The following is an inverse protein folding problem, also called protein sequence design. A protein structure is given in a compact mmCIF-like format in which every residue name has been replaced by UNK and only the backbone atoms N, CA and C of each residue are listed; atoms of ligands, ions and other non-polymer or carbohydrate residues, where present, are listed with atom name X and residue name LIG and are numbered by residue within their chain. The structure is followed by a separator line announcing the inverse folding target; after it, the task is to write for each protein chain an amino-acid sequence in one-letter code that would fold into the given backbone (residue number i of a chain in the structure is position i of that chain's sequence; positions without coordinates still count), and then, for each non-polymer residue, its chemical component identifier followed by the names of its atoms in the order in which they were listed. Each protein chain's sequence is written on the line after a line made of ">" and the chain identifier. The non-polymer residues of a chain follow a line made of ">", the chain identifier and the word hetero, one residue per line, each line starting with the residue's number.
data_IF_385468931240
#
_entry.id   IF_385468931240
#
_cell.length_a   1.000
_cell.length_b   1.000
_cell.length_c   1.000
_cell.angle_alpha   90.00
_cell.angle_beta   90.00
_cell.angle_gamma   90.00
#
_symmetry.space_group_name_H-M   'P 1'
#
loop_
_entity.id
_entity.type
_entity.pdbx_description
1 polymer ?
#
# COMPACT_ATOMS: atom_id res chain seq x y z
N UNK A 1 -6.63 10.19 34.62
CA UNK A 1 -6.19 10.06 33.05
C UNK A 1 -5.39 9.02 32.29
N UNK A 2 -4.36 8.53 33.47
CA UNK A 2 -3.34 7.39 33.10
C UNK A 2 -3.46 6.04 32.07
N UNK A 3 -4.72 5.39 32.25
CA UNK A 3 -4.82 4.36 31.74
C UNK A 3 -5.49 4.34 30.14
N UNK A 4 -6.39 5.78 30.11
CA UNK A 4 -6.43 5.92 28.44
C UNK A 4 -5.83 5.93 27.42
N UNK A 5 -4.37 7.54 27.63
CA UNK A 5 -3.27 7.02 27.29
C UNK A 5 -2.17 5.89 27.40
N UNK A 6 -1.76 5.11 27.82
CA UNK A 6 -1.42 3.84 27.85
C UNK A 6 -2.21 2.86 26.96
N UNK A 7 -3.41 3.02 26.67
CA UNK A 7 -4.19 1.76 25.83
C UNK A 7 -4.17 2.29 24.55
N UNK A 8 -4.55 3.45 24.38
CA UNK A 8 -3.96 4.11 23.18
C UNK A 8 -2.62 4.17 22.59
N UNK A 9 -1.27 4.43 23.27
CA UNK A 9 -0.35 3.76 22.80
C UNK A 9 -0.10 2.43 22.57
N UNK A 10 0.14 1.71 23.55
CA UNK A 10 -0.35 0.18 23.30
C UNK A 10 -1.19 -0.24 22.11
N UNK A 11 -2.44 -0.31 21.78
CA UNK A 11 -2.94 0.10 20.91
C UNK A 11 -2.25 0.71 19.08
N UNK A 12 -1.70 1.78 19.35
CA UNK A 12 -0.79 2.58 18.16
C UNK A 12 0.12 1.45 18.07
N UNK A 13 0.78 0.45 18.87
CA UNK A 13 1.89 -0.03 18.90
C UNK A 13 1.94 -1.00 17.57
N UNK A 14 0.37 -2.14 18.79
CA UNK A 14 0.17 -3.46 17.99
C UNK A 14 -0.07 -2.84 16.42
N UNK A 15 -0.93 -1.58 16.14
CA UNK A 15 -1.65 -1.66 15.32
C UNK A 15 0.07 -1.82 13.75
N UNK A 16 0.84 -0.86 14.51
CA UNK A 16 2.11 -0.81 13.69
C UNK A 16 3.04 -1.96 12.84
N UNK A 17 3.02 -2.75 14.38
CA UNK A 17 3.67 -3.98 14.21
C UNK A 17 2.77 -5.06 13.55
N UNK A 18 1.95 -5.11 13.21
CA UNK A 18 0.82 -5.81 12.24
C UNK A 18 1.45 -4.96 11.09
N UNK A 19 1.59 -3.72 10.74
CA UNK A 19 1.44 -3.10 9.69
C UNK A 19 2.45 -3.37 9.18
N UNK A 20 3.87 -3.42 9.87
CA UNK A 20 5.17 -3.94 9.44
C UNK A 20 5.35 -5.55 9.22
N UNK A 21 4.74 -6.53 10.35
CA UNK A 21 4.63 -7.15 9.61
C UNK A 21 3.98 -7.94 7.91
N UNK A 22 2.87 -6.90 7.53
CA UNK A 22 2.11 -7.35 6.35
C UNK A 22 3.40 -6.74 5.36
N UNK A 23 3.89 -5.58 5.58
CA UNK A 23 4.86 -5.05 4.47
C UNK A 23 6.00 -6.03 4.54
N UNK A 24 6.89 -6.49 5.51
CA UNK A 24 8.00 -7.43 5.28
C UNK A 24 7.03 -8.72 4.68
N UNK A 25 6.13 -9.48 5.00
CA UNK A 25 5.70 -10.42 4.02
C UNK A 25 5.31 -9.99 2.77
N UNK A 26 5.05 -8.85 2.31
CA UNK A 26 5.03 -8.81 0.89
C UNK A 26 5.95 -8.08 0.00
N UNK A 27 7.02 -7.80 1.08
CA UNK A 27 8.29 -7.23 0.09
C UNK A 27 8.92 -8.69 0.13
N UNK A 28 8.69 -10.07 0.67
CA UNK A 28 9.57 -11.25 0.49
C UNK A 28 9.73 -11.34 -0.82
N UNK A 29 9.23 -11.08 -2.11
CA UNK A 29 8.95 -12.01 -3.22
C UNK A 29 9.10 -10.36 -4.22
N UNK A 30 9.31 -9.01 -3.84
CA UNK A 30 8.93 -7.99 -4.86
C UNK A 30 10.09 -7.28 -4.62
N UNK A 31 10.90 -7.11 -5.71
CA UNK A 31 11.89 -6.55 -6.06
C UNK A 31 11.79 -5.03 -6.14
N UNK A 32 12.11 -4.10 -5.44
CA UNK A 32 12.24 -2.64 -4.84
C UNK A 32 13.24 -1.67 -5.38
N UNK A 33 14.69 -2.46 -5.79
CA UNK A 33 16.16 -1.57 -5.57
C UNK A 33 15.90 -1.14 -6.62
N UNK A 34 16.05 0.60 -6.99
CA UNK A 34 16.83 0.98 -7.95
C UNK A 34 15.28 1.68 -8.46
N UNK A 35 14.05 0.82 -7.70
CA UNK A 35 12.81 1.36 -8.97
C UNK A 35 11.94 2.96 -7.90
N UNK A 36 10.96 3.32 -8.75
CA UNK A 36 9.90 4.00 -8.39
C UNK A 36 8.94 3.53 -8.26
N UNK A 37 8.81 3.90 -6.69
CA UNK A 37 7.66 3.28 -5.96
C UNK A 37 5.91 4.09 -5.63
N UNK A 38 5.40 3.66 -5.62
CA UNK A 38 4.07 4.30 -5.34
C UNK A 38 3.19 4.04 -4.17
N UNK A 39 3.26 4.31 -2.93
CA UNK A 39 2.08 4.00 -1.72
C UNK A 39 0.73 4.51 -1.95
N UNK A 40 -0.20 3.78 -2.50
CA UNK A 40 -1.47 4.55 -2.20
C UNK A 40 -1.92 4.00 -0.82
N UNK A 41 -2.59 5.60 -0.41
CA UNK A 41 -2.90 5.45 1.12
C UNK A 41 -2.22 5.53 1.89
N UNK A 42 -0.72 6.35 1.63
CA UNK A 42 0.18 5.92 2.54
C UNK A 42 -0.33 6.61 3.88
N UNK A 43 -1.25 6.83 4.37
CA UNK A 43 -1.35 7.79 5.36
C UNK A 43 -0.11 8.54 6.28
N UNK A 44 -0.31 8.01 7.75
CA UNK A 44 1.36 8.64 8.01
C UNK A 44 2.62 8.01 7.39
N UNK A 45 2.96 7.42 6.33
CA UNK A 45 4.24 6.71 6.09
C UNK A 45 5.06 6.21 7.22
N UNK A 46 4.20 5.11 7.29
CA UNK A 46 4.78 3.55 8.03
C UNK A 46 6.07 3.29 7.01
N UNK A 47 5.26 2.48 5.36
CA UNK A 47 5.38 2.03 4.54
C UNK A 47 7.21 2.84 3.94
N UNK A 48 7.51 3.54 4.06
CA UNK A 48 8.46 4.99 3.74
C UNK A 48 9.86 3.79 4.49
N UNK A 49 9.70 3.93 5.65
CA UNK A 49 11.24 3.33 6.24
C UNK A 49 11.69 1.88 5.64
N UNK A 50 10.39 1.21 5.22
CA UNK A 50 10.70 -0.35 4.74
C UNK A 50 11.56 -0.58 3.84
N UNK A 51 11.33 0.62 2.67
CA UNK A 51 12.03 0.32 1.20
C UNK A 51 12.48 1.71 0.78
N UNK A 52 12.84 2.52 1.75
CA UNK A 52 13.54 4.14 1.82
C UNK A 52 15.24 3.81 1.13
N UNK A 53 15.82 2.65 2.02
CA UNK A 53 16.91 2.40 1.34
C UNK A 53 17.56 1.93 -0.15
N UNK A 54 16.65 1.38 -0.47
CA UNK A 54 16.31 0.84 -1.38
C UNK A 54 16.19 1.17 -3.26
N UNK A 55 14.91 1.92 -2.75
CA UNK A 55 14.18 2.55 -4.07
C UNK A 55 14.99 3.82 -4.49
N UNK A 56 14.60 3.93 -5.47
CA UNK A 56 15.31 5.50 -6.11
C UNK A 56 14.32 6.38 -5.86
N UNK A 57 13.00 6.11 -5.98
CA UNK A 57 11.83 7.52 -5.89
C UNK A 57 10.97 6.48 -4.94
N UNK A 58 10.06 7.13 -3.85
CA UNK A 58 9.15 6.47 -3.36
C UNK A 58 8.20 7.64 -3.42
N UNK A 59 6.75 7.87 -3.88
CA UNK A 59 5.82 8.37 -3.71
C UNK A 59 4.50 8.21 -3.24
N UNK A 60 4.68 8.48 -1.87
CA UNK A 60 3.10 8.65 -0.94
C UNK A 60 2.09 9.06 -1.30
N UNK A 61 0.91 8.69 -1.48
CA UNK A 61 -0.77 9.62 -1.97
C UNK A 61 -1.57 9.29 -0.63
N UNK A 62 -2.34 10.27 -0.19
CA UNK A 62 -3.40 9.68 0.80
C UNK A 62 -4.65 11.13 0.54
N UNK A 63 -5.63 10.81 0.48
CA UNK A 63 -7.03 11.62 0.64
C UNK A 63 -6.63 12.74 1.98
N UNK A 64 -6.19 12.02 2.73
CA UNK A 64 -6.40 12.63 4.18
C UNK A 64 -4.92 14.20 4.69
N UNK A 65 -5.44 15.18 4.60
CA UNK A 65 -4.27 16.35 4.56
C UNK A 65 -3.84 16.21 6.31
N UNK A 66 -4.31 15.53 7.03
CA UNK A 66 -3.75 14.86 8.59
C UNK A 66 -2.96 14.30 8.80
N UNK A 67 -3.01 12.88 7.81
CA UNK A 67 -2.17 11.74 7.62
C UNK A 67 -1.03 12.27 6.68
N UNK A 68 -1.02 13.07 5.50
CA UNK A 68 -0.36 13.51 5.04
C UNK A 68 1.01 14.46 5.80
N UNK A 69 0.25 14.95 6.54
CA UNK A 69 1.13 15.93 7.38
C UNK A 69 2.28 14.95 8.42
N UNK A 70 1.74 13.88 8.75
CA UNK A 70 3.08 13.29 9.51
C UNK A 70 3.84 12.67 8.31
N UNK A 71 3.16 11.96 7.27
CA UNK A 71 3.94 11.10 6.48
C UNK A 71 5.03 12.51 6.09
N UNK A 72 4.82 13.46 6.02
CA UNK A 72 5.46 14.85 5.16
C UNK A 72 6.48 14.54 6.08
N UNK A 73 6.78 14.66 7.25
CA UNK A 73 7.67 14.57 8.56
C UNK A 73 8.56 13.29 8.32
N UNK A 74 7.91 12.34 8.29
CA UNK A 74 8.60 11.00 8.02
C UNK A 74 9.20 11.23 6.85
N UNK A 75 8.93 11.77 5.76
CA UNK A 75 9.65 11.43 4.43
C UNK A 75 10.67 12.80 4.34
N UNK A 76 10.55 13.52 5.06
CA UNK A 76 11.70 14.81 5.41
C UNK A 76 13.37 13.80 5.96
N UNK A 77 13.20 12.31 6.59
CA UNK A 77 14.17 12.01 7.37
C UNK A 77 15.04 10.88 6.68
N UNK A 78 13.78 10.59 5.58
CA UNK A 78 13.98 9.56 4.44
C UNK A 78 14.82 10.34 3.12
N UNK A 79 15.91 9.27 2.36
CA UNK A 79 16.03 9.65 1.02
C UNK A 79 15.01 9.67 0.31
N UNK A 80 14.42 10.58 -1.19
CA UNK A 80 13.93 10.38 -2.32
C UNK A 80 12.06 10.15 -2.31
N UNK A 81 11.87 10.68 -0.89
CA UNK A 81 9.97 10.72 -0.60
C UNK A 81 9.54 12.09 -0.64
N UNK A 82 8.31 11.38 -1.57
CA UNK A 82 7.48 12.36 -1.80
C UNK A 82 6.10 12.25 -1.22
N UNK A 83 5.21 13.36 -0.68
CA UNK A 83 4.10 13.31 -0.50
C UNK A 83 2.94 13.64 -0.92
N UNK A 84 1.89 13.09 -1.59
CA UNK A 84 0.84 13.89 -2.77
C UNK A 84 -0.15 13.64 -1.98
N UNK A 85 -0.94 14.84 -2.48
CA UNK A 85 -2.46 14.73 -2.02
C UNK A 85 -3.02 13.98 -2.83
N UNK A 86 -3.76 13.07 -3.40
CA UNK A 86 -4.49 12.62 -4.31
C UNK A 86 -5.50 11.92 -4.31
N UNK A 87 -6.55 11.62 -4.78
CA UNK A 87 -7.15 10.33 -5.00
C UNK A 87 -6.91 9.06 -5.75
N UNK A 88 -7.03 8.08 -5.39
CA UNK A 88 -6.74 6.96 -5.89
C UNK A 88 -7.35 6.60 -7.09
N UNK A 89 -8.36 6.98 -7.32
CA UNK A 89 -9.02 6.82 -8.78
C UNK A 89 -8.75 7.85 -9.88
N UNK A 90 -8.27 8.56 -9.52
CA UNK A 90 -7.26 9.49 -10.31
C UNK A 90 -6.19 9.92 -10.04
N UNK A 91 -4.90 9.35 -10.44
CA UNK A 91 -3.98 9.94 -9.93
C UNK A 91 -3.45 10.72 -10.95
N UNK A 92 -2.09 11.96 -10.31
CA UNK A 92 -1.77 12.86 -11.53
C UNK A 92 -0.31 12.40 -11.99
N UNK A 93 -0.33 10.93 -12.23
CA UNK A 93 0.82 10.65 -12.78
C UNK A 93 0.96 9.94 -14.26
N UNK A 94 1.69 10.04 -14.86
CA UNK A 94 1.76 8.93 -16.53
C UNK A 94 1.98 8.11 -16.76
N UNK A 95 1.38 7.60 -17.00
CA UNK A 95 1.17 5.96 -17.38
C UNK A 95 2.73 5.30 -17.52
N UNK A 96 2.77 3.64 -16.99
CA UNK A 96 4.26 3.38 -17.08
C UNK A 96 4.92 3.82 -16.09
N UNK A 97 5.01 4.75 -15.23
CA UNK A 97 5.95 5.12 -14.23
C UNK A 97 6.15 4.46 -12.90
N UNK A 98 5.82 3.69 -12.85
CA UNK A 98 6.07 2.76 -11.05
C UNK A 98 6.59 1.41 -11.58
N UNK A 99 7.88 1.21 -10.91
CA UNK A 99 7.82 -0.39 -11.00
C UNK A 99 7.80 -0.77 -9.94
N UNK A 100 7.16 -0.37 -8.82
CA UNK A 100 6.30 -1.22 -8.10
C UNK A 100 4.96 -0.29 -7.27
N UNK A 101 4.21 -0.27 -7.00
CA UNK A 101 3.05 -0.10 -6.53
C UNK A 101 2.50 -1.04 -5.18
N UNK A 102 2.12 -0.10 -4.39
CA UNK A 102 1.69 -0.92 -3.20
C UNK A 102 0.25 -0.05 -2.90
N UNK A 103 -0.74 -0.74 -2.52
CA UNK A 103 -1.87 -0.30 -1.65
C UNK A 103 -2.45 -1.27 -0.91
N UNK A 104 -1.98 -1.25 0.79
CA UNK A 104 -1.94 -1.57 1.77
C UNK A 104 -3.67 -1.02 2.57
N UNK A 105 -4.32 -2.05 2.62
CA UNK A 105 -5.51 -1.61 3.54
C UNK A 105 -6.48 -0.75 3.41
N UNK A 106 -6.62 -0.24 1.98
CA UNK A 106 -7.40 0.89 1.26
C UNK A 106 -8.45 0.32 0.01
N UNK A 107 -8.21 -0.63 -0.65
CA UNK A 107 -9.32 -0.98 -1.49
C UNK A 107 -10.76 -1.32 -0.95
N UNK A 108 -10.65 -1.86 0.51
CA UNK A 108 -12.13 -1.76 1.72
C UNK A 108 -12.89 -0.28 1.62
N UNK A 109 -11.89 0.37 1.43
CA UNK A 109 -12.55 1.72 2.12
C UNK A 109 -12.93 2.42 0.72
N UNK A 110 -12.27 2.01 -0.47
CA UNK A 110 -12.85 2.70 -1.63
C UNK A 110 -14.18 2.22 -2.36
N UNK A 111 -14.98 3.51 -2.95
CA UNK A 111 -16.55 3.12 -3.59
C UNK A 111 -16.50 2.29 -4.56
N UNK A 112 -15.49 2.35 -5.20
CA UNK A 112 -15.50 1.16 -6.77
C UNK A 112 -13.71 0.92 -6.47
N UNK A 113 -13.66 -0.35 -5.81
CA UNK A 113 -12.05 -0.71 -5.58
C UNK A 113 -11.60 -1.55 -6.92
N UNK A 114 -12.63 -1.56 -8.02
CA UNK A 114 -12.06 -2.06 -9.43
C UNK A 114 -11.52 -0.88 -10.27
N UNK A 115 -12.36 0.29 -10.15
CA UNK A 115 -11.95 1.64 -11.07
C UNK A 115 -10.31 1.87 -10.13
N UNK A 116 -10.34 2.08 -8.96
CA UNK A 116 -8.79 1.80 -8.36
C UNK A 116 -7.39 1.53 -8.62
N UNK A 117 -7.77 -0.31 -9.11
CA UNK A 117 -7.04 -1.10 -9.56
C UNK A 117 -6.87 -1.23 -11.63
N UNK A 118 -7.82 -0.40 -11.86
CA UNK A 118 -7.52 0.23 -13.01
C UNK A 118 -6.71 1.70 -13.68
N UNK A 119 -7.02 2.15 -12.35
CA UNK A 119 -5.69 3.49 -12.85
C UNK A 119 -4.77 2.92 -11.87
N UNK A 120 -4.14 1.98 -10.88
CA UNK A 120 -3.05 1.54 -10.45
C UNK A 120 -2.31 0.60 -11.90
N UNK A 121 -3.10 -0.40 -12.62
CA UNK A 121 -2.56 -0.60 -13.80
C UNK A 121 -1.94 -0.22 -14.56
N UNK A 122 -2.57 1.22 -15.18
CA UNK A 122 -2.36 2.50 -16.03
C UNK A 122 -1.33 2.95 -15.67
N UNK A 123 -1.18 3.06 -13.91
CA UNK A 123 0.51 3.56 -13.84
C UNK A 123 1.61 3.07 -13.53
N UNK A 124 1.39 1.21 -13.66
CA UNK A 124 1.99 0.14 -13.52
C UNK A 124 3.36 0.57 -14.38
N UNK A 125 4.58 0.35 -14.64
CA UNK A 125 5.71 0.45 -15.56
C UNK A 125 5.53 -1.31 -16.43
N UNK A 126 5.49 -1.83 -17.46
CA UNK A 126 5.54 -3.33 -17.92
C UNK A 126 6.37 -4.16 -17.39
N UNK A 127 6.02 -5.27 -16.71
CA UNK A 127 6.72 -6.25 -15.98
C UNK A 127 6.86 -5.56 -14.36
N UNK A 128 6.22 -4.78 -13.71
CA UNK A 128 6.01 -4.31 -12.37
C UNK A 128 5.44 -4.99 -11.56
N UNK A 129 5.27 -4.81 -10.00
CA UNK A 129 4.37 -5.41 -9.20
C UNK A 129 3.70 -4.78 -8.57
N UNK A 130 2.05 -4.56 -8.52
CA UNK A 130 1.12 -4.38 -7.59
C UNK A 130 0.42 -5.17 -6.43
N UNK A 131 1.41 -4.73 -5.39
CA UNK A 131 0.85 -5.42 -4.07
C UNK A 131 -0.69 -4.94 -3.70
N UNK A 132 -1.25 -5.22 -3.81
CA UNK A 132 -2.73 -5.34 -3.04
C UNK A 132 -3.48 -6.04 -1.50
N UNK A 133 -3.95 -5.62 -0.90
CA UNK A 133 -4.50 -6.25 0.11
C UNK A 133 -5.94 -5.99 0.49
N UNK A 134 -6.49 -7.31 0.90
CA UNK A 134 -7.52 -7.56 0.90
C UNK A 134 -7.97 -7.29 2.68
N UNK A 135 -8.44 -6.63 3.50
CA UNK A 135 -8.94 -6.84 4.44
C UNK A 135 -10.21 -8.18 5.06
N UNK A 136 -9.77 -9.14 5.66
CA UNK A 136 -10.17 -10.38 5.45
C UNK A 136 -11.53 -10.30 6.45
N UNK A 137 -12.08 -9.46 7.55
CA UNK A 137 -13.31 -9.29 8.06
C UNK A 137 -14.01 -8.30 6.69
N UNK A 138 -13.42 -7.84 6.07
CA UNK A 138 -14.32 -7.15 4.87
C UNK A 138 -14.48 -7.53 3.76
N UNK A 139 -14.07 -8.39 2.88
CA UNK A 139 -13.81 -9.49 1.55
C UNK A 139 -13.85 -10.93 2.48
N UNK A 140 -14.43 -11.58 1.97
CA UNK A 140 -14.71 -12.43 1.37
C UNK A 140 -13.97 -13.14 0.76
N UNK A 141 -12.87 -14.29 0.38
CA UNK A 141 -11.34 -14.94 -0.18
C UNK A 141 -12.36 -14.96 -1.77
N UNK A 142 -13.52 -15.22 -2.32
CA UNK A 142 -13.73 -15.46 -3.38
C UNK A 142 -14.19 -14.14 -3.75
N UNK A 143 -14.64 -13.11 -2.78
CA UNK A 143 -14.70 -11.92 -3.90
C UNK A 143 -13.81 -10.95 -3.69
N UNK A 144 -12.57 -11.41 -3.56
CA UNK A 144 -10.86 -10.39 -3.19
C UNK A 144 -10.80 -10.65 -4.65
N UNK A 145 -10.61 -12.13 -4.67
CA UNK A 145 -9.96 -12.86 -5.81
C UNK A 145 -10.77 -12.53 -7.38
N UNK A 146 -12.45 -12.22 -7.41
CA UNK A 146 -12.87 -11.94 -8.52
C UNK A 146 -12.82 -10.45 -8.52
N UNK A 147 -12.46 -9.64 -7.67
CA UNK A 147 -12.16 -8.39 -7.69
C UNK A 147 -10.60 -8.13 -8.32
N UNK A 148 -9.71 -8.96 -7.98
CA UNK A 148 -8.04 -8.49 -8.74
C UNK A 148 -8.33 -9.30 -10.01
N UNK A 149 -9.20 -10.61 -10.59
CA UNK A 149 -9.05 -10.74 -12.01
C UNK A 149 -10.05 -10.52 -12.58
N UNK A 150 -10.82 -9.31 -12.37
CA UNK A 150 -11.20 -8.46 -13.32
C UNK A 150 -10.24 -7.02 -13.12
N UNK A 151 -9.80 -7.14 -12.69
CA UNK A 151 -8.71 -6.04 -12.52
C UNK A 151 -7.64 -5.86 -14.22
N UNK A 152 -7.98 -7.53 -14.36
CA UNK A 152 -7.34 -7.63 -16.00
C UNK A 152 -5.38 -7.85 -15.18
N UNK A 153 -5.20 -7.79 -14.52
CA UNK A 153 -3.77 -8.07 -13.55
C UNK A 153 -3.31 -9.62 -13.47
N UNK A 154 -2.28 -10.01 -13.82
CA UNK A 154 -2.00 -11.29 -13.17
C UNK A 154 -2.05 -11.56 -11.65
N UNK A 155 -2.79 -12.90 -11.15
CA UNK A 155 -2.10 -13.12 -9.89
C UNK A 155 -1.29 -13.87 -9.56
N UNK A 156 0.28 -13.27 -9.54
CA UNK A 156 1.75 -13.92 -9.21
C UNK A 156 1.87 -14.71 -7.50
N UNK A 157 1.26 -14.47 -6.53
CA UNK A 157 1.17 -15.00 -5.72
C UNK A 157 0.20 -14.46 -4.37
N UNK A 158 -0.42 -15.18 -4.02
CA UNK A 158 -1.62 -15.19 -3.03
C UNK A 158 -1.13 -16.17 -1.64
N UNK A 159 -1.19 -14.70 -1.06
CA UNK A 159 -0.62 -15.03 0.75
C UNK A 159 -2.29 -15.10 1.97
N UNK A 160 -2.49 -16.23 2.27
CA UNK A 160 -3.41 -16.20 3.24
C UNK A 160 -3.22 -16.54 4.34
N UNK A 161 -2.15 -15.93 5.21
CA UNK A 161 -1.59 -16.50 6.87
C UNK A 161 -2.66 -16.37 7.82
N UNK A 162 -3.16 -16.89 8.82
CA UNK A 162 -3.73 -16.89 9.48
C UNK A 162 -3.41 -15.47 10.78
N UNK A 163 -2.05 -15.25 11.28
CA UNK A 163 -1.68 -14.55 11.43
C UNK A 163 -1.69 -13.10 11.27
N UNK A 164 -2.59 -12.93 9.99
CA UNK A 164 -2.00 -11.53 9.25
C UNK A 164 -3.51 -11.63 9.05
N UNK A 165 -4.42 -10.35 9.23
CA UNK A 165 -5.53 -9.93 9.07
C UNK A 165 -5.79 -9.46 8.10
N UNK A 166 -5.43 -9.62 7.01
CA UNK A 166 -5.34 -9.30 5.53
C UNK A 166 -4.87 -10.57 4.51
N UNK A 167 -5.72 -10.79 3.12
CA UNK A 167 -5.26 -11.64 2.05
C UNK A 167 -4.06 -10.32 1.74
N UNK A 168 -2.68 -10.85 1.28
CA UNK A 168 -1.78 -10.04 0.58
C UNK A 168 -1.66 -10.95 -0.94
N UNK A 169 -2.07 -10.32 -2.02
CA UNK A 169 -1.76 -10.37 -3.52
C UNK A 169 -0.83 -9.51 -4.62
N UNK A 170 0.27 -10.68 -4.99
CA UNK A 170 1.24 -9.64 -5.54
C UNK A 170 0.77 -10.01 -7.02
N UNK A 171 0.72 -9.23 -7.73
CA UNK A 171 -0.04 -9.06 -9.07
C UNK A 171 0.90 -8.13 -10.48
N UNK A 172 1.29 -8.75 -11.37
CA UNK A 172 1.94 -8.48 -12.48
C UNK A 172 0.82 -7.67 -13.54
N UNK A 173 1.36 -6.62 -13.79
CA UNK A 173 0.63 -5.44 -14.55
C UNK A 173 1.32 -5.86 -16.04
#
# INVERSE_FOLDING_TARGET
>A
MGRYNATAESYNEQYEDEQRRKYRKALENVEVSGKNLLDVGCGSGLFFQEVAGDAHIIVGIDVSLKLLRKAKSQAKKLPAVFVVQADADHLPFRDDFFGGIFVFTVLQNMPQPAQTLTELKRLAAVGSRVVATGLKKTYALDKFLDLLEDSGMQIEEFIDEEVINCYIAVLSA
#
